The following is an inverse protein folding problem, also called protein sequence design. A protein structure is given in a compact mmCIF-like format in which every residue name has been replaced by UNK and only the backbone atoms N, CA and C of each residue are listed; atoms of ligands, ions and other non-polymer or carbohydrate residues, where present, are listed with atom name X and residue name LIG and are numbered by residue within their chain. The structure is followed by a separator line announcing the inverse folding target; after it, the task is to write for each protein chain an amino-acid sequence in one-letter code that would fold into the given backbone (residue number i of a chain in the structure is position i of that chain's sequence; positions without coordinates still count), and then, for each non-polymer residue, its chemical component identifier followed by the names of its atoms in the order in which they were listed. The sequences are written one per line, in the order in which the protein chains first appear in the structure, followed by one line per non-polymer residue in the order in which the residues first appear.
data_IF_240843380757
#
_entry.id   IF_240843380757
#
_cell.length_a   1.000
_cell.length_b   1.000
_cell.length_c   1.000
_cell.angle_alpha   90.00
_cell.angle_beta   90.00
_cell.angle_gamma   90.00
#
_symmetry.space_group_name_H-M   'P 1'
#
loop_
_entity.id
_entity.type
_entity.pdbx_description
1 polymer ?
#
# COMPACT_ATOMS: atom_id res chain seq x y z
N UNK A 1 4.71 4.92 -20.56
CA UNK A 1 4.39 6.16 -21.02
C UNK A 1 3.37 5.99 -19.23
N UNK A 2 3.40 7.06 -18.16
CA UNK A 2 2.61 6.58 -17.37
C UNK A 2 1.12 6.64 -17.73
N UNK A 3 0.27 6.33 -17.35
CA UNK A 3 -1.41 6.20 -17.86
C UNK A 3 -2.43 7.12 -16.82
N UNK A 4 -3.37 7.72 -17.14
CA UNK A 4 -4.49 8.07 -16.28
C UNK A 4 -5.24 7.52 -16.39
N UNK A 5 -5.63 7.28 -15.06
CA UNK A 5 -6.98 6.70 -14.93
C UNK A 5 -8.35 8.01 -14.16
N UNK A 6 -9.20 7.94 -14.19
CA UNK A 6 -9.90 8.62 -13.54
C UNK A 6 -10.44 7.86 -11.89
N UNK A 7 -10.08 8.12 -11.11
CA UNK A 7 -10.16 7.80 -10.00
C UNK A 7 -11.87 7.56 -9.27
N UNK A 8 -12.45 9.14 -9.85
CA UNK A 8 -13.76 8.98 -9.78
C UNK A 8 -14.69 8.21 -9.66
N UNK A 9 -14.45 7.37 -11.05
CA UNK A 9 -15.35 6.40 -11.94
C UNK A 9 -15.07 4.66 -10.69
N UNK A 10 -13.79 4.82 -9.79
CA UNK A 10 -13.87 3.25 -9.31
C UNK A 10 -14.91 3.35 -8.32
N UNK A 11 -15.05 1.69 -8.25
CA UNK A 11 -16.53 1.46 -7.73
C UNK A 11 -15.93 0.87 -6.05
N UNK A 12 -15.04 0.44 -6.04
CA UNK A 12 -14.39 -0.41 -5.06
C UNK A 12 -13.05 0.02 -4.87
N UNK A 13 -13.03 0.75 -3.15
CA UNK A 13 -11.81 1.20 -2.77
C UNK A 13 -11.55 0.67 -2.19
N UNK A 14 -10.44 0.50 -1.06
CA UNK A 14 -9.93 -0.30 0.27
C UNK A 14 -8.31 0.60 0.69
N UNK A 15 -8.90 0.91 1.84
CA UNK A 15 -7.40 1.49 2.67
C UNK A 15 -7.33 0.18 3.28
N UNK A 16 -6.00 -0.64 3.38
CA UNK A 16 -5.21 -1.08 4.33
C UNK A 16 -4.73 -0.53 5.05
N UNK A 17 -4.99 -0.38 6.32
CA UNK A 17 -3.85 -0.30 6.90
C UNK A 17 -3.11 -1.20 8.63
N UNK A 18 -1.93 -0.98 8.71
CA UNK A 18 -0.99 -2.24 9.59
C UNK A 18 -0.62 -1.61 10.85
N UNK A 19 -1.97 -1.70 11.75
CA UNK A 19 -1.44 -1.17 13.11
C UNK A 19 0.03 -0.90 13.92
N UNK A 20 0.75 -1.85 13.42
CA UNK A 20 2.07 -2.56 13.89
C UNK A 20 2.86 -1.62 12.83
N UNK A 21 2.80 -0.70 12.16
CA UNK A 21 3.76 -0.13 11.19
C UNK A 21 4.13 0.92 11.55
N UNK A 22 5.41 1.25 12.01
CA UNK A 22 6.48 2.42 12.27
C UNK A 22 6.36 2.41 14.45
N UNK A 23 7.01 2.95 14.33
CA UNK A 23 7.44 3.61 15.89
C UNK A 23 6.61 4.28 16.98
N UNK A 24 5.41 4.78 15.69
CA UNK A 24 4.11 5.85 15.79
C UNK A 24 3.00 5.00 17.07
N UNK A 25 2.34 5.93 17.85
CA UNK A 25 1.62 5.45 18.54
C UNK A 25 0.72 4.98 17.42
N UNK A 26 -0.26 4.02 17.71
CA UNK A 26 -1.67 3.54 17.00
C UNK A 26 -2.44 4.61 17.14
N UNK A 27 -3.30 5.56 18.22
CA UNK A 27 -3.84 6.71 17.58
C UNK A 27 -2.81 7.62 16.56
N UNK A 28 -2.10 7.40 16.57
CA UNK A 28 -1.81 8.75 15.51
C UNK A 28 -2.08 8.12 13.89
N UNK A 29 -1.57 6.94 13.69
CA UNK A 29 -1.85 6.20 12.57
C UNK A 29 -3.08 6.12 12.10
N UNK A 30 -4.23 5.76 13.46
CA UNK A 30 -5.57 6.17 12.93
C UNK A 30 -6.43 7.27 12.40
N UNK A 31 -5.86 7.64 13.68
CA UNK A 31 -5.86 9.85 13.09
C UNK A 31 -5.52 10.03 11.39
N UNK A 32 -4.40 9.45 11.31
CA UNK A 32 -3.95 9.94 9.97
C UNK A 32 -4.20 9.05 9.03
N UNK A 33 -5.45 7.81 9.26
CA UNK A 33 -5.57 7.18 8.25
C UNK A 33 -7.11 7.61 8.10
N UNK A 34 -7.77 8.07 9.07
CA UNK A 34 -8.95 8.74 8.85
C UNK A 34 -9.10 9.69 8.08
N UNK A 35 -8.14 11.05 8.33
CA UNK A 35 -8.35 12.13 7.37
C UNK A 35 -8.06 11.93 6.34
N UNK A 36 -6.69 10.62 5.77
CA UNK A 36 -6.79 9.84 4.40
C UNK A 36 -8.50 10.09 3.91
N UNK A 37 -9.28 8.97 4.81
CA UNK A 37 -10.53 8.76 4.42
C UNK A 37 -11.07 9.80 4.25
N UNK A 38 -11.25 10.35 5.17
CA UNK A 38 -12.07 11.81 5.10
C UNK A 38 -11.90 12.98 3.54
N UNK A 39 -10.77 13.02 3.49
CA UNK A 39 -10.23 13.50 2.00
C UNK A 39 -10.76 12.51 0.61
N UNK A 40 -10.41 11.22 0.74
CA UNK A 40 -10.86 10.44 -0.26
C UNK A 40 -12.22 10.67 -0.79
N UNK A 41 -13.44 10.80 0.03
CA UNK A 41 -14.49 10.72 0.50
C UNK A 41 -14.87 12.12 -0.98
N UNK A 42 -14.25 13.21 -0.63
CA UNK A 42 -14.55 14.52 -1.73
C UNK A 42 -14.12 14.19 -3.07
N UNK A 43 -13.50 13.14 -3.72
CA UNK A 43 -12.74 13.00 -4.94
C UNK A 43 -13.32 11.30 -5.56
N UNK A 44 -13.75 10.38 -4.17
CA UNK A 44 -14.33 9.18 -5.14
C UNK A 44 -15.99 9.02 -4.33
N UNK A 45 -16.42 8.35 -5.11
CA UNK A 45 -17.72 7.93 -4.23
C UNK A 45 -17.68 7.29 -2.46
N UNK A 46 -18.10 7.97 -1.44
CA UNK A 46 -18.03 7.82 -0.50
C UNK A 46 -18.30 6.19 0.03
N UNK A 47 -19.31 5.82 -0.76
CA UNK A 47 -20.12 4.14 -0.31
C UNK A 47 -19.01 3.13 -0.92
N UNK A 48 -17.83 3.71 -2.19
CA UNK A 48 -16.86 3.08 -2.32
C UNK A 48 -16.14 2.68 -1.33
N UNK A 49 -15.85 3.19 -0.32
CA UNK A 49 -14.38 3.24 0.14
C UNK A 49 -14.61 2.59 1.78
N UNK A 50 -14.04 1.46 1.28
CA UNK A 50 -13.79 0.65 3.01
C UNK A 50 -12.30 0.86 3.34
N UNK A 51 -12.41 0.57 4.73
CA UNK A 51 -11.18 0.41 5.64
C UNK A 51 -10.79 -0.83 6.62
N UNK A 52 -9.77 -1.21 6.08
CA UNK A 52 -9.73 -2.91 6.79
C UNK A 52 -8.18 -2.42 7.77
N UNK A 53 -8.10 -2.87 8.95
CA UNK A 53 -7.02 -2.96 9.61
C UNK A 53 -6.58 -4.25 9.65
N UNK A 54 -5.04 -4.40 9.18
CA UNK A 54 -4.09 -5.62 9.75
C UNK A 54 -3.79 -6.04 10.62
N UNK A 55 -3.92 -6.43 11.53
CA UNK A 55 -3.45 -6.69 12.76
C UNK A 55 -2.22 -7.96 12.82
N UNK A 56 -2.38 -8.89 12.01
CA UNK A 56 -0.88 -9.99 11.61
C UNK A 56 -1.15 -10.15 10.27
N UNK A 57 0.44 -10.88 9.94
CA UNK A 57 0.52 -11.14 8.58
C UNK A 57 -0.23 -12.29 8.24
N UNK A 58 -0.66 -13.08 8.95
CA UNK A 58 -1.34 -14.19 8.17
C UNK A 58 -2.65 -13.53 7.71
N UNK A 59 -3.30 -12.96 8.50
CA UNK A 59 -4.53 -12.12 7.10
C UNK A 59 -4.40 -11.42 6.35
N UNK A 60 -2.88 -10.98 5.90
CA UNK A 60 -2.88 -10.69 4.12
C UNK A 60 -3.13 -11.62 3.02
N UNK A 61 -2.89 -12.55 3.38
CA UNK A 61 -3.20 -13.28 2.20
C UNK A 61 -4.55 -13.79 2.13
N UNK A 62 -5.40 -14.00 3.05
CA UNK A 62 -7.18 -13.95 2.84
C UNK A 62 -7.28 -12.36 2.94
N UNK A 63 -7.20 -11.24 3.37
CA UNK A 63 -7.24 -9.73 3.09
C UNK A 63 -7.04 -9.99 1.22
N UNK A 64 -5.71 -9.87 0.60
CA UNK A 64 -5.36 -10.11 -0.61
C UNK A 64 -6.49 -10.46 -1.67
N UNK A 65 -6.64 -12.27 -1.11
CA UNK A 65 -7.88 -13.13 -1.98
C UNK A 65 -8.92 -11.97 -2.13
N UNK A 66 -9.44 -12.01 -0.86
CA UNK A 66 -11.04 -10.73 -0.80
C UNK A 66 -10.49 -10.38 -2.17
N UNK A 67 -9.80 -9.19 -1.90
CA UNK A 67 -9.55 -8.01 -2.78
C UNK A 67 -9.76 -8.51 -4.33
N UNK A 68 -8.86 -9.52 -4.59
CA UNK A 68 -8.70 -10.03 -6.19
C UNK A 68 -10.18 -10.62 -6.31
N UNK A 69 -10.76 -11.32 -5.55
CA UNK A 69 -12.22 -11.99 -5.92
C UNK A 69 -13.58 -11.28 -6.14
N UNK A 70 -13.26 -10.24 -5.25
CA UNK A 70 -14.60 -8.99 -4.95
C UNK A 70 -13.98 -7.96 -6.45
N UNK A 71 -12.33 -8.03 -7.41
CA UNK A 71 -12.36 -7.29 -8.00
C UNK A 71 -12.54 -5.99 -7.69
N UNK A 72 -11.72 -5.65 -6.49
CA UNK A 72 -11.32 -3.86 -5.93
C UNK A 72 -10.53 -3.32 -7.47
N UNK A 73 -11.02 -2.22 -7.46
CA UNK A 73 -9.84 -1.23 -8.56
C UNK A 73 -9.04 -0.61 -8.04
N UNK A 74 -9.26 -0.28 -6.88
CA UNK A 74 -8.02 0.54 -6.16
C UNK A 74 -7.55 0.56 -4.42
N UNK A 75 -6.49 -0.15 -4.41
CA UNK A 75 -5.98 -0.20 -2.91
C UNK A 75 -4.95 1.00 -2.15
N UNK A 76 -4.90 1.01 -0.97
CA UNK A 76 -4.19 2.23 -0.74
C UNK A 76 -3.71 1.65 0.71
N UNK A 77 -2.46 1.43 0.50
CA UNK A 77 -1.69 0.46 1.71
C UNK A 77 -1.02 1.54 2.63
N UNK A 78 -1.86 1.81 3.68
CA UNK A 78 -1.16 2.47 5.16
C UNK A 78 -0.25 1.64 5.62
N UNK A 79 0.67 1.63 5.67
CA UNK A 79 1.95 0.85 6.23
C UNK A 79 3.53 1.07 6.11
N UNK A 80 4.33 0.32 6.08
CA UNK A 80 6.00 0.46 5.56
C UNK A 80 6.41 -0.64 4.47
N UNK A 81 7.45 -0.99 4.14
CA UNK A 81 7.54 -1.44 3.14
C UNK A 81 7.45 -2.83 3.16
N UNK A 82 7.68 -3.39 4.35
CA UNK A 82 7.02 -4.79 4.71
C UNK A 82 5.69 -5.42 4.17
N UNK A 83 5.01 -4.45 4.63
CA UNK A 83 3.25 -4.77 4.20
C UNK A 83 3.06 -4.70 3.22
N UNK A 84 3.81 -3.72 2.52
CA UNK A 84 3.21 -3.19 1.10
C UNK A 84 3.79 -4.88 0.45
N UNK A 85 5.01 -5.07 0.33
CA UNK A 85 5.37 -6.68 -0.25
C UNK A 85 4.48 -7.49 -0.19
N UNK A 86 3.95 -7.82 1.95
CA UNK A 86 3.52 -9.05 1.88
C UNK A 86 2.09 -9.14 1.17
N UNK A 87 1.18 -7.85 0.97
CA UNK A 87 0.25 -7.73 -0.03
C UNK A 87 0.23 -8.20 -1.65
N UNK A 88 1.11 -7.68 -2.03
CA UNK A 88 1.83 -7.34 -3.46
C UNK A 88 2.08 -8.72 -3.88
N UNK A 89 2.65 -9.66 -2.87
CA UNK A 89 3.14 -10.92 -2.79
C UNK A 89 1.99 -12.08 -3.34
N UNK A 90 1.06 -11.84 -2.39
CA UNK A 90 -0.27 -12.61 -2.91
C UNK A 90 -1.11 -11.80 -4.12
N UNK A 91 -1.00 -10.98 -4.35
CA UNK A 91 -1.67 -10.06 -5.95
C UNK A 91 -0.80 -10.94 -6.88
N UNK A 92 0.56 -10.85 -6.87
CA UNK A 92 0.95 -11.58 -8.45
C UNK A 92 0.65 -13.05 -8.31
N UNK A 93 0.35 -13.21 -6.95
CA UNK A 93 -0.71 -15.06 -7.80
C UNK A 93 -2.22 -15.24 -8.27
N UNK A 94 -2.35 -14.01 -8.22
CA UNK A 94 -3.94 -13.62 -8.99
C UNK A 94 -4.12 -12.90 -10.45
N UNK A 95 -4.68 -13.31 -11.21
CA UNK A 95 -5.16 -12.31 -12.41
C UNK A 95 -5.38 -11.41 -12.24
N UNK A 96 -6.78 -10.81 -11.00
CA UNK A 96 -7.18 -9.28 -10.43
C UNK A 96 -5.75 -8.69 -10.11
N UNK A 97 -5.55 -7.62 -10.57
CA UNK A 97 -4.67 -6.97 -9.54
C UNK A 97 -5.20 -5.44 -9.67
N UNK A 98 -5.52 -4.85 -8.42
CA UNK A 98 -6.28 -3.35 -8.24
C UNK A 98 -4.86 -2.47 -8.62
N UNK A 99 -4.74 -1.69 -9.02
CA UNK A 99 -3.96 -0.58 -8.81
C UNK A 99 -3.92 -0.10 -7.35
N UNK A 100 -2.47 0.12 -7.14
CA UNK A 100 -1.97 0.33 -5.94
C UNK A 100 -1.33 1.31 -5.08
N UNK A 101 -1.96 2.20 -4.62
CA UNK A 101 -1.01 3.17 -4.01
C UNK A 101 -0.77 3.39 -2.21
N UNK A 102 0.66 3.82 -2.22
CA UNK A 102 0.97 3.85 -0.81
C UNK A 102 0.78 5.14 0.06
N UNK A 103 0.24 4.96 1.42
CA UNK A 103 0.48 5.67 2.56
C UNK A 103 1.69 6.08 3.28
N UNK A 104 2.38 6.50 3.53
CA UNK A 104 3.63 5.99 4.21
C UNK A 104 3.40 6.14 5.41
N UNK A 105 3.88 5.03 6.31
CA UNK A 105 3.61 4.87 7.61
C UNK A 105 4.55 3.64 8.37
N UNK A 106 5.71 3.28 7.81
CA UNK A 106 6.64 2.76 8.25
C UNK A 106 8.13 3.15 8.35
N UNK A 107 9.00 2.77 8.88
CA UNK A 107 10.45 3.85 9.18
C UNK A 107 10.68 3.95 8.45
N UNK A 108 10.89 3.46 7.20
CA UNK A 108 12.14 3.32 5.88
C UNK A 108 11.40 3.99 4.76
N UNK A 109 10.02 3.17 4.22
CA UNK A 109 9.41 3.24 3.59
C UNK A 109 10.19 3.84 2.18
N UNK A 110 10.91 2.74 1.46
CA UNK A 110 11.38 2.95 0.03
C UNK A 110 10.96 2.94 -1.12
N UNK A 111 9.74 2.32 -1.40
CA UNK A 111 9.00 2.49 -2.23
C UNK A 111 7.74 3.80 -2.53
N UNK A 112 7.35 3.85 -0.98
CA UNK A 112 6.61 5.40 -1.06
C UNK A 112 7.94 6.72 -1.06
N UNK A 113 9.06 6.92 -0.87
CA UNK A 113 10.25 7.74 -1.34
C UNK A 113 10.48 7.71 -2.98
N UNK A 114 10.82 6.81 -3.66
CA UNK A 114 10.47 6.54 -4.89
C UNK A 114 9.07 6.94 -5.86
N UNK A 115 8.27 6.67 -5.27
CA UNK A 115 7.06 7.45 -5.75
C UNK A 115 6.82 8.54 -5.50
N UNK A 116 7.68 9.75 -4.65
CA UNK A 116 7.28 10.65 -4.03
C UNK A 116 6.18 11.07 -3.33
N UNK A 117 5.43 9.62 -3.04
CA UNK A 117 4.62 9.86 -1.76
C UNK A 117 4.69 10.86 -0.64
N UNK A 118 3.67 11.56 0.37
CA UNK A 118 3.81 11.85 1.38
C UNK A 118 3.36 11.13 2.84
N UNK A 119 3.94 11.29 3.50
CA UNK A 119 3.07 11.12 5.13
C UNK A 119 2.26 12.22 5.48
N UNK A 120 2.03 13.26 4.80
CA UNK A 120 0.85 14.14 5.06
C UNK A 120 -0.38 13.56 4.17
N UNK A 121 -1.49 12.98 5.30
CA UNK A 121 -2.86 13.04 4.77
C UNK A 121 -3.37 13.75 3.22
N UNK A 122 -2.78 15.43 3.55
CA UNK A 122 -3.32 16.19 2.08
C UNK A 122 -2.46 15.97 1.23
N UNK A 123 -1.46 15.85 1.02
CA UNK A 123 -0.36 15.94 -0.20
C UNK A 123 -0.59 14.56 -0.93
N UNK A 124 -1.23 13.37 0.04
CA UNK A 124 -0.93 11.86 -0.55
C UNK A 124 -1.94 12.17 -1.01
N UNK A 125 -3.42 12.39 -0.36
CA UNK A 125 -4.49 12.11 -1.53
C UNK A 125 -4.54 12.88 -2.47
N UNK A 126 -4.04 14.46 -2.82
CA UNK A 126 -3.69 15.12 -3.73
C UNK A 126 -3.06 14.99 -4.88
N UNK A 127 -1.52 14.02 -4.33
CA UNK A 127 -0.95 13.45 -5.47
C UNK A 127 -1.92 11.96 -5.79
N UNK A 128 -2.31 11.25 -5.23
CA UNK A 128 -3.23 10.22 -5.72
C UNK A 128 -4.68 10.79 -6.71
N UNK A 129 -5.00 11.73 -6.44
CA UNK A 129 -6.20 12.13 -6.57
C UNK A 129 -5.98 12.79 -8.52
N UNK A 130 -4.80 12.95 -9.12
CA UNK A 130 -4.06 12.84 -10.22
C UNK A 130 -4.25 11.87 -11.03
N UNK A 131 -4.68 10.71 -10.31
CA UNK A 131 -4.84 9.59 -11.17
C UNK A 131 -3.99 8.76 -12.31
N UNK A 132 -2.72 9.27 -11.91
CA UNK A 132 -1.64 8.90 -13.01
C UNK A 132 -1.07 7.86 -12.13
N UNK A 133 -1.05 6.57 -12.93
CA UNK A 133 -0.14 5.46 -12.49
C UNK A 133 1.21 5.03 -13.71
N UNK A 134 1.50 4.12 -13.33
CA UNK A 134 2.85 3.52 -14.06
C UNK A 134 2.72 2.06 -13.44
N UNK A 135 3.51 1.58 -14.46
CA UNK A 135 3.79 -0.17 -14.09
C UNK A 135 5.27 0.14 -13.30
N UNK A 136 5.03 -0.86 -12.32
CA UNK A 136 6.07 -1.19 -11.33
C UNK A 136 6.81 -2.35 -11.62
N UNK A 137 8.05 -2.73 -12.24
CA UNK A 137 8.90 -4.27 -12.17
C UNK A 137 9.01 -4.70 -10.63
N UNK A 138 8.33 -5.47 -11.00
CA UNK A 138 8.52 -6.51 -9.45
C UNK A 138 10.03 -7.23 -9.92
N UNK A 139 10.41 -7.58 -8.75
CA UNK A 139 11.94 -8.78 -8.80
C UNK A 139 11.54 -10.08 -8.07
N UNK A 140 12.47 -10.90 -8.56
CA UNK A 140 11.79 -12.13 -7.92
C UNK A 140 12.77 -13.03 -7.88
N UNK A 141 13.47 -13.42 -6.58
CA UNK A 141 14.35 -14.10 -5.70
C UNK A 141 13.99 -14.88 -4.91
N UNK A 142 14.58 -16.64 -4.81
CA UNK A 142 14.33 -17.56 -4.18
C UNK A 142 12.61 -17.49 -4.42
N UNK A 143 11.78 -17.75 -5.47
CA UNK A 143 10.52 -17.33 -4.96
C UNK A 143 9.53 -16.35 -4.66
N UNK A 144 10.49 -15.34 -3.99
CA UNK A 144 10.08 -14.23 -3.05
C UNK A 144 10.04 -12.81 -3.66
N UNK A 145 8.79 -11.76 -4.11
CA UNK A 145 9.00 -10.51 -4.53
C UNK A 145 9.65 -9.74 -3.72
N UNK A 146 10.39 -9.19 -4.35
CA UNK A 146 11.34 -7.36 -3.66
C UNK A 146 10.27 -6.29 -4.45
N UNK A 147 10.21 -5.00 -4.05
CA UNK A 147 10.03 -4.29 -4.66
C UNK A 147 10.95 -3.18 -4.68
N UNK A 148 12.38 -3.00 -4.00
CA UNK A 148 13.02 -2.01 -4.34
C UNK A 148 14.54 -2.54 -4.18
N UNK A 149 14.89 -3.56 -3.39
CA UNK A 149 16.14 -3.46 -2.95
C UNK A 149 16.26 -5.27 -2.70
N UNK A 150 16.86 -6.07 -3.11
CA UNK A 150 17.40 -7.43 -2.16
C UNK A 150 18.90 -7.11 -2.14
N UNK A 151 18.80 -7.29 -0.57
CA UNK A 151 20.59 -7.48 -0.29
C UNK A 151 21.21 -9.12 -0.19
N UNK A 152 22.39 -9.06 -1.32
CA UNK A 152 23.49 -10.52 -0.51
C UNK A 152 24.35 -10.61 0.14
N UNK A 153 25.12 -11.21 0.97
CA UNK A 153 26.33 -11.03 1.78
C UNK A 153 26.13 -10.18 2.89
N UNK A 154 26.94 -8.96 2.54
CA UNK A 154 26.89 -8.00 4.01
C UNK A 154 26.21 -7.63 4.44
N UNK A 155 25.07 -6.86 3.88
CA UNK A 155 23.88 -5.82 3.25
C UNK A 155 22.79 -7.01 4.18
N UNK A 156 22.71 -8.39 4.00
CA UNK A 156 21.83 -9.14 4.43
C UNK A 156 22.09 -9.19 6.20
N UNK A 157 23.41 -9.39 6.66
CA UNK A 157 23.88 -9.53 8.22
C UNK A 157 23.87 -8.36 8.73
N UNK A 158 23.75 -7.26 8.13
CA UNK A 158 23.60 -6.14 8.87
C UNK A 158 21.90 -5.99 9.37
N UNK A 159 20.92 -6.29 8.01
CA UNK A 159 19.47 -6.55 8.29
C UNK A 159 19.41 -7.37 9.19
N UNK A 160 19.64 -8.55 9.48
CA UNK A 160 19.45 -9.02 10.42
C UNK A 160 19.53 -9.54 11.81
N UNK A 161 21.21 -8.30 12.21
CA UNK A 161 21.58 -7.85 13.31
C UNK A 161 20.76 -6.75 14.08
N UNK A 162 20.01 -6.59 13.28
CA UNK A 162 19.11 -5.15 13.74
C UNK A 162 18.05 -5.30 13.88
N UNK A 163 17.11 -6.22 13.18
CA UNK A 163 15.63 -6.55 13.06
C UNK A 163 14.67 -6.70 15.07
#
# INVERSE_FOLDING_TARGET
MPNRVDIAAFQKVMIVYNRNSGKQLFASMLARVNEVKKRLKQVIDPKSLEIVEIKSFEQVEGLAARICQEKYDWIIVAGGDGTLRAIIDVFAKHEHMPYVSVFPAGTVNLVAKELLMSNDPAKCVKRVSKGIVSPVQLGKANGHIFLTVAGIGFDSLVVDNVS
#
